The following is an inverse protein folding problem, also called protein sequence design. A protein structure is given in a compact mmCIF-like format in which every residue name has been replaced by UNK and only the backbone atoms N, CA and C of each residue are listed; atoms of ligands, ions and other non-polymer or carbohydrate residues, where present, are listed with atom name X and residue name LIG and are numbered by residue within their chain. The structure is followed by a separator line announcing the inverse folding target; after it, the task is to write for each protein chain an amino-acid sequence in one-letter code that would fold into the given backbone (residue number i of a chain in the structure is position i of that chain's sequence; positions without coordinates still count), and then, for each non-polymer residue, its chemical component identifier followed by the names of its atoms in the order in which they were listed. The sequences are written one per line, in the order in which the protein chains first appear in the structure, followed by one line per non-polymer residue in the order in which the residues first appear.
data_IF_973394960256
#
_entry.id   IF_973394960256
#
_cell.length_a   1.000
_cell.length_b   1.000
_cell.length_c   1.000
_cell.angle_alpha   90.00
_cell.angle_beta   90.00
_cell.angle_gamma   90.00
#
_symmetry.space_group_name_H-M   'P 1'
#
loop_
_entity.id
_entity.type
_entity.pdbx_description
1 polymer ?
#
# COMPACT_ATOMS: atom_id res chain seq x y z
N UNK A 1 -8.72 13.00 10.86
CA UNK A 1 -8.57 12.37 10.55
C UNK A 1 -9.80 11.49 10.31
N UNK A 2 -10.35 10.62 9.82
CA UNK A 2 -11.56 9.61 9.27
C UNK A 2 -10.20 8.30 9.75
N UNK A 3 -10.39 7.32 10.70
CA UNK A 3 -9.84 5.97 10.76
C UNK A 3 -10.82 5.05 10.33
N UNK A 4 -10.54 4.22 9.70
CA UNK A 4 -11.33 3.08 8.83
C UNK A 4 -10.64 1.85 9.37
N UNK A 5 -11.39 1.02 9.56
CA UNK A 5 -11.09 -0.45 10.36
C UNK A 5 -11.47 -1.69 8.88
N UNK A 6 -10.67 -2.09 8.85
CA UNK A 6 -10.81 -3.57 7.66
C UNK A 6 -10.17 -4.82 7.82
N UNK A 7 -10.09 -6.01 7.31
CA UNK A 7 -9.46 -7.22 7.04
C UNK A 7 -8.59 -7.31 5.82
N UNK A 8 -9.03 -6.30 4.76
CA UNK A 8 -8.44 -5.98 3.65
C UNK A 8 -8.30 -4.79 3.40
N UNK A 9 -6.84 -3.98 2.83
CA UNK A 9 -7.11 -2.26 2.78
C UNK A 9 -6.35 -3.22 1.47
N UNK A 10 -7.03 -2.17 0.39
CA UNK A 10 -6.23 -1.73 -0.65
C UNK A 10 -5.26 -0.82 -0.77
N UNK A 11 -4.04 -0.57 -1.07
CA UNK A 11 -3.08 0.17 -1.10
C UNK A 11 -2.97 1.03 -2.58
N UNK A 12 -2.76 -0.16 -3.35
CA UNK A 12 -2.79 0.75 -4.70
C UNK A 12 -3.31 -0.77 -6.17
N UNK A 13 -3.80 0.18 -6.59
CA UNK A 13 -4.71 -0.24 -8.06
C UNK A 13 -3.69 -0.29 -9.41
N UNK A 14 -3.25 -1.49 -9.69
CA UNK A 14 -2.16 -1.58 -10.90
C UNK A 14 -2.85 -2.20 -12.19
N UNK A 15 -2.07 -2.34 -13.23
CA UNK A 15 -2.75 -2.34 -14.20
C UNK A 15 -3.84 -3.58 -14.78
N UNK A 16 -4.81 -3.84 -15.89
CA UNK A 16 -5.70 -4.70 -15.61
C UNK A 16 -6.43 -5.23 -14.29
N UNK A 17 -7.20 -4.64 -13.41
CA UNK A 17 -7.44 -4.69 -12.26
C UNK A 17 -6.97 -5.61 -11.42
N UNK A 18 -5.24 -5.46 -11.01
CA UNK A 18 -4.59 -6.34 -10.51
C UNK A 18 -4.38 -4.99 -9.49
N UNK A 19 -4.21 -5.39 -7.87
CA UNK A 19 -4.19 -4.85 -7.07
C UNK A 19 -3.16 -4.81 -5.78
N UNK A 20 -2.54 -4.42 -5.06
CA UNK A 20 -1.54 -4.14 -4.35
C UNK A 20 -2.56 -4.26 -3.06
N UNK A 21 -2.59 -5.18 -2.08
CA UNK A 21 -3.73 -5.12 -1.13
C UNK A 21 -2.72 -5.81 0.26
N UNK A 22 -3.07 -5.35 1.33
CA UNK A 22 -2.47 -6.03 2.50
C UNK A 22 -4.18 -6.56 3.09
N UNK A 23 -3.48 -7.74 3.35
CA UNK A 23 -4.76 -8.92 4.26
C UNK A 23 -3.60 -9.13 5.80
N UNK A 24 -5.05 -9.02 6.48
CA UNK A 24 -4.41 -9.61 7.82
C UNK A 24 -5.77 -10.65 8.55
N UNK A 25 -5.29 -11.88 9.40
CA UNK A 25 -6.85 -12.56 10.19
C UNK A 25 -7.99 -11.60 10.99
N UNK A 26 -7.24 -10.60 11.54
CA UNK A 26 -7.63 -9.62 12.36
C UNK A 26 -7.69 -7.79 11.57
N UNK A 27 -8.45 -7.13 12.31
CA UNK A 27 -8.80 -6.00 11.41
C UNK A 27 -7.30 -5.17 11.27
N UNK A 28 -7.51 -4.14 10.63
CA UNK A 28 -6.28 -3.46 10.32
C UNK A 28 -6.77 -1.85 10.25
N UNK A 29 -6.41 -1.07 11.24
CA UNK A 29 -6.57 0.47 11.10
C UNK A 29 -6.34 1.13 10.54
N UNK A 30 -6.67 1.82 9.42
CA UNK A 30 -5.86 2.91 8.02
C UNK A 30 -6.43 4.40 8.67
N UNK A 31 -5.92 4.97 7.88
CA UNK A 31 -6.05 6.39 7.26
C UNK A 31 -5.47 6.92 5.79
N UNK A 32 -6.21 7.72 5.46
CA UNK A 32 -5.76 8.07 4.32
C UNK A 32 -4.85 9.61 4.80
N UNK A 33 -3.54 9.64 4.45
CA UNK A 33 -2.50 11.09 4.30
C UNK A 33 -2.75 12.05 3.81
N UNK A 34 -3.59 11.84 2.61
CA UNK A 34 -3.87 12.43 1.30
C UNK A 34 -3.35 11.53 0.15
N UNK A 35 -3.86 12.31 -0.61
CA UNK A 35 -3.82 11.38 -2.56
C UNK A 35 -3.04 10.33 -2.54
N UNK A 36 -1.65 10.10 -2.26
CA UNK A 36 -0.91 9.11 -2.26
C UNK A 36 -0.06 8.25 -1.47
N UNK A 37 -0.56 9.07 -0.42
CA UNK A 37 -0.10 8.40 1.37
C UNK A 37 -0.68 7.78 2.26
N UNK A 38 -0.92 6.06 2.73
CA UNK A 38 -1.32 5.71 3.85
C UNK A 38 -0.84 5.45 5.27
N UNK A 39 -1.28 5.58 6.10
CA UNK A 39 -1.10 4.92 7.28
C UNK A 39 -1.78 3.74 7.61
N UNK A 40 -1.24 2.53 8.11
CA UNK A 40 -2.12 1.33 8.67
C UNK A 40 -1.39 1.02 9.71
N UNK A 41 -1.92 0.31 10.66
CA UNK A 41 -1.24 -0.24 12.02
C UNK A 41 -1.66 -1.80 11.50
N UNK A 42 -1.38 -2.77 11.82
CA UNK A 42 -1.22 -3.73 12.46
C UNK A 42 -1.35 -4.18 13.34
N UNK A 43 -2.42 -5.69 14.03
CA UNK A 43 -2.54 -5.75 15.35
C UNK A 43 -1.99 -7.00 15.35
N UNK A 44 -2.22 -8.02 14.43
CA UNK A 44 -1.41 -9.20 13.77
C UNK A 44 -0.71 -8.87 12.40
N UNK A 45 0.15 -10.22 12.25
CA UNK A 45 0.53 -10.36 11.05
C UNK A 45 -0.46 -10.05 10.29
N UNK A 46 0.40 -9.51 8.77
CA UNK A 46 -0.23 -9.54 7.35
C UNK A 46 1.06 -9.59 6.46
N UNK A 47 -0.32 -9.95 5.64
CA UNK A 47 0.42 -10.44 3.83
C UNK A 47 0.50 -8.86 2.89
N UNK A 48 1.38 -8.95 2.45
CA UNK A 48 0.75 -8.00 0.94
C UNK A 48 1.25 -8.99 -0.25
N UNK A 49 0.22 -8.59 -0.97
CA UNK A 49 0.19 -9.35 -1.95
C UNK A 49 -0.23 -8.53 -3.03
N UNK A 50 0.89 -9.20 -4.21
CA UNK A 50 0.48 -8.46 -6.12
C UNK A 50 0.31 -9.61 -6.54
N UNK A 51 -0.20 -9.68 -7.81
CA UNK A 51 -0.60 -10.96 -8.67
C UNK A 51 0.99 -11.31 -9.33
N UNK A 52 1.58 -10.37 -9.46
CA UNK A 52 3.04 -10.21 -10.14
C UNK A 52 4.39 -10.58 -9.60
N UNK A 53 3.86 -10.11 -8.19
CA UNK A 53 4.75 -10.58 -7.04
C UNK A 53 5.26 -11.49 -6.09
N UNK A 54 6.23 -11.56 -5.22
CA UNK A 54 6.09 -12.70 -4.33
C UNK A 54 5.82 -11.86 -3.09
N UNK A 55 5.11 -13.15 -1.95
CA UNK A 55 4.20 -12.43 -1.16
C UNK A 55 5.46 -11.66 -0.08
N UNK A 56 4.85 -10.66 0.42
CA UNK A 56 5.66 -9.77 1.63
C UNK A 56 5.48 -10.06 3.13
N UNK A 57 5.62 -10.48 4.00
CA UNK A 57 5.09 -10.60 4.81
C UNK A 57 5.63 -9.45 6.42
N UNK A 58 4.16 -9.13 6.61
CA UNK A 58 4.71 -7.85 7.63
C UNK A 58 4.27 -8.22 9.23
N UNK A 59 5.02 -7.94 10.50
CA UNK A 59 4.74 -7.96 11.57
C UNK A 59 3.91 -6.83 12.36
N UNK A 60 3.54 -7.00 13.43
CA UNK A 60 2.56 -6.03 14.05
C UNK A 60 3.18 -4.41 13.84
N UNK A 61 3.21 -3.33 13.83
CA UNK A 61 3.55 -2.43 13.44
C UNK A 61 2.63 -1.40 13.24
N UNK A 62 3.20 -0.25 13.05
CA UNK A 62 2.73 1.01 12.03
C UNK A 62 3.35 1.41 10.80
N UNK A 63 2.76 0.95 9.80
CA UNK A 63 3.15 0.99 8.45
C UNK A 63 3.10 2.63 7.65
N UNK A 64 3.78 3.13 7.17
CA UNK A 64 3.48 4.49 6.61
C UNK A 64 3.42 3.28 4.53
N UNK A 65 2.77 3.39 3.86
CA UNK A 65 2.87 3.41 2.14
C UNK A 65 3.12 4.46 1.94
N UNK A 66 3.77 5.06 0.52
CA UNK A 66 4.05 6.19 -0.65
C UNK A 66 4.11 5.65 -1.55
N UNK A 67 3.75 5.99 -2.27
CA UNK A 67 3.91 5.95 -4.25
C UNK A 67 5.59 6.37 -4.37
N UNK A 68 6.25 5.26 -4.90
CA UNK A 68 7.48 5.70 -5.70
C UNK A 68 7.29 6.98 -6.33
N UNK A 69 8.37 7.45 -7.21
CA UNK A 69 8.54 8.65 -8.12
C UNK A 69 10.23 8.16 -8.88
N UNK A 70 9.92 7.84 -10.19
CA UNK A 70 11.20 7.78 -11.01
C UNK A 70 11.54 9.40 -11.54
N UNK A 71 12.57 9.42 -11.64
CA UNK A 71 13.02 10.81 -12.31
C UNK A 71 13.39 10.37 -13.61
N UNK A 72 12.89 11.17 -14.75
CA UNK A 72 13.44 10.63 -16.11
C UNK A 72 14.19 11.46 -16.78
N UNK A 73 15.89 11.23 -16.85
CA UNK A 73 16.97 12.15 -17.19
C UNK A 73 16.74 12.72 -18.86
N UNK A 74 16.28 12.40 -19.62
CA UNK A 74 16.00 12.13 -20.93
C UNK A 74 15.02 13.60 -20.93
N UNK A 75 14.05 13.44 -20.40
CA UNK A 75 12.91 14.65 -20.32
C UNK A 75 12.99 15.36 -19.15
N UNK A 76 13.87 15.31 -18.13
CA UNK A 76 14.33 16.06 -16.89
C UNK A 76 12.46 15.77 -15.96
N UNK A 77 11.45 15.05 -16.10
CA UNK A 77 10.53 15.08 -15.10
C UNK A 77 10.46 13.97 -14.31
N UNK A 78 9.56 14.43 -13.14
CA UNK A 78 9.25 13.35 -12.20
C UNK A 78 8.07 12.55 -12.24
N UNK A 79 7.86 11.13 -12.29
CA UNK A 79 6.88 10.48 -12.90
C UNK A 79 6.48 9.76 -11.85
N UNK A 80 5.22 9.23 -11.78
CA UNK A 80 4.53 8.43 -10.40
C UNK A 80 4.92 7.09 -11.09
N UNK A 81 5.68 6.03 -10.25
CA UNK A 81 5.34 4.80 -10.99
C UNK A 81 4.66 3.90 -10.28
N UNK A 82 3.68 3.36 -10.88
CA UNK A 82 2.89 2.25 -10.54
C UNK A 82 3.19 0.80 -10.69
N UNK A 83 3.71 0.43 -9.33
CA UNK A 83 3.91 -1.35 -9.92
C UNK A 83 2.87 -1.26 -9.34
#
# INVERSE_FOLDING_TARGET
MNIESSKRVVLATGEGAHTHAVSSATNIDFSHMGERAMMFELKAQAVVTHEEHDRIVLEPGKYYKTNQVEFDPFNQRVAWVYD
#
